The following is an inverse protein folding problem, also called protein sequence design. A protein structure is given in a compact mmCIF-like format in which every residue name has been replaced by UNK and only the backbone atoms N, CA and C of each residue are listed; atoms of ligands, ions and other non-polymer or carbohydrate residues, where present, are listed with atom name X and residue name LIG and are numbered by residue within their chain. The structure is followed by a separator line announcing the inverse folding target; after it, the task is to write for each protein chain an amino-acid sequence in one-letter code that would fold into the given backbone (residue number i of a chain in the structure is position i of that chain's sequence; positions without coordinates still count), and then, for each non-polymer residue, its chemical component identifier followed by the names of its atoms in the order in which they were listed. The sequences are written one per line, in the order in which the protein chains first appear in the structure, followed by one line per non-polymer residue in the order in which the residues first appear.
data_IF_158477817374
#
_entry.id   IF_158477817374
#
_cell.length_a   1.000
_cell.length_b   1.000
_cell.length_c   1.000
_cell.angle_alpha   90.00
_cell.angle_beta   90.00
_cell.angle_gamma   90.00
#
_symmetry.space_group_name_H-M   'P 1'
#
loop_
_entity.id
_entity.type
_entity.pdbx_description
1 polymer ?
#
# COMPACT_ATOMS: atom_id res chain seq x y z
N UNK A 1 31.36 -57.49 11.08
CA UNK A 1 30.20 -56.61 11.38
C UNK A 1 30.34 -56.59 13.07
N UNK A 2 30.58 -55.51 13.71
CA UNK A 2 30.66 -55.44 15.20
C UNK A 2 29.53 -54.94 15.69
N UNK A 3 28.68 -56.15 16.53
CA UNK A 3 27.17 -55.90 17.33
C UNK A 3 27.84 -55.25 18.31
N UNK A 4 27.44 -53.49 18.06
CA UNK A 4 26.98 -52.73 19.43
C UNK A 4 25.81 -53.08 20.44
N UNK A 5 27.26 -53.42 21.51
CA UNK A 5 26.37 -53.72 22.62
C UNK A 5 24.88 -52.54 23.39
N UNK A 6 23.84 -52.91 23.87
CA UNK A 6 22.71 -52.15 24.26
C UNK A 6 23.66 -51.73 25.73
N UNK A 7 24.07 -50.37 26.18
CA UNK A 7 24.39 -50.56 28.06
C UNK A 7 24.64 -49.61 28.27
N UNK A 8 23.70 -48.21 28.29
CA UNK A 8 23.68 -46.81 29.05
C UNK A 8 22.64 -46.60 28.71
N UNK A 9 21.66 -46.47 30.39
CA UNK A 9 20.64 -45.47 29.91
C UNK A 9 20.66 -44.23 29.58
N UNK A 10 19.95 -43.72 28.04
CA UNK A 10 20.08 -42.69 27.83
C UNK A 10 19.02 -42.05 28.92
N UNK A 11 18.91 -40.24 28.75
CA UNK A 11 18.43 -39.39 29.96
C UNK A 11 16.95 -39.40 29.43
N UNK A 12 16.66 -38.99 30.82
CA UNK A 12 14.98 -38.97 30.58
C UNK A 12 14.70 -38.15 30.21
N UNK A 13 14.09 -37.48 28.87
CA UNK A 13 13.83 -36.42 28.00
C UNK A 13 11.99 -36.34 28.66
N UNK A 14 11.91 -35.09 29.18
CA UNK A 14 10.60 -34.74 29.70
C UNK A 14 10.17 -33.90 28.96
N UNK A 15 8.88 -34.16 27.64
CA UNK A 15 8.41 -33.24 26.82
C UNK A 15 7.40 -33.79 26.62
N UNK A 16 5.94 -33.32 26.38
CA UNK A 16 4.71 -33.48 26.15
C UNK A 16 4.80 -33.38 24.07
N UNK A 17 5.72 -34.49 24.06
CA UNK A 17 6.25 -34.64 22.16
C UNK A 17 4.89 -35.51 21.35
N UNK A 18 3.94 -35.19 20.71
CA UNK A 18 2.72 -35.78 19.92
C UNK A 18 3.32 -36.46 18.52
N UNK A 19 3.92 -37.84 18.75
CA UNK A 19 4.23 -38.61 18.02
C UNK A 19 2.68 -39.40 17.55
N UNK A 20 2.42 -39.27 16.10
CA UNK A 20 1.75 -39.93 15.41
C UNK A 20 2.07 -41.35 15.16
N UNK A 21 1.63 -42.51 16.00
CA UNK A 21 1.88 -43.66 16.10
C UNK A 21 0.78 -44.73 15.09
N UNK A 22 1.07 -44.61 13.70
CA UNK A 22 -0.21 -45.97 13.09
C UNK A 22 0.70 -46.95 13.31
N UNK A 23 -0.34 -47.89 13.43
CA UNK A 23 -0.37 -49.21 12.77
C UNK A 23 0.97 -50.42 13.96
N UNK A 24 1.38 -50.09 14.84
CA UNK A 24 1.80 -50.87 15.95
C UNK A 24 0.90 -51.70 16.36
N UNK A 25 0.12 -52.89 16.30
CA UNK A 25 -0.37 -53.45 17.32
C UNK A 25 0.17 -54.77 18.31
N UNK A 26 1.46 -54.77 17.85
CA UNK A 26 1.30 -56.14 18.96
C UNK A 26 3.25 -56.22 19.94
N UNK A 27 3.97 -54.70 19.42
CA UNK A 27 4.95 -54.73 20.65
C UNK A 27 5.44 -53.94 21.02
N UNK A 28 4.87 -53.58 22.18
CA UNK A 28 4.88 -52.57 23.36
C UNK A 28 6.17 -51.80 23.66
N UNK A 29 7.27 -53.02 23.56
CA UNK A 29 8.62 -52.39 23.83
C UNK A 29 9.35 -52.03 22.55
N UNK A 30 9.08 -52.55 21.31
CA UNK A 30 9.43 -52.11 20.03
C UNK A 30 8.83 -50.47 19.68
N UNK A 31 7.78 -50.52 20.50
CA UNK A 31 7.10 -49.45 20.38
C UNK A 31 7.70 -48.26 21.46
N UNK A 32 8.57 -48.16 22.44
CA UNK A 32 8.56 -47.39 23.31
C UNK A 32 10.19 -47.19 22.99
N UNK A 33 10.88 -48.20 22.12
CA UNK A 33 12.02 -48.24 21.66
C UNK A 33 11.96 -47.15 20.52
N UNK A 34 11.13 -47.12 19.74
CA UNK A 34 10.88 -46.48 18.12
C UNK A 34 10.60 -44.91 18.75
N UNK A 35 9.81 -44.68 19.81
CA UNK A 35 9.18 -43.76 20.37
C UNK A 35 10.70 -42.68 20.84
N UNK A 36 11.21 -43.61 21.75
CA UNK A 36 12.88 -42.80 22.49
C UNK A 36 13.83 -42.88 21.17
N UNK A 37 13.57 -43.54 20.04
CA UNK A 37 15.16 -43.20 19.23
C UNK A 37 14.34 -42.29 18.67
N UNK A 38 12.82 -41.89 18.07
CA UNK A 38 12.57 -40.89 17.69
C UNK A 38 12.68 -39.39 18.29
N UNK A 39 12.09 -39.74 19.27
CA UNK A 39 12.61 -38.45 20.40
C UNK A 39 14.01 -37.90 19.95
N UNK A 40 14.86 -38.98 20.41
CA UNK A 40 16.15 -38.73 20.03
C UNK A 40 16.93 -37.78 19.08
N UNK A 41 16.30 -38.25 18.38
CA UNK A 41 16.84 -38.00 16.63
C UNK A 41 16.41 -36.17 16.48
N UNK A 42 14.79 -36.03 17.12
CA UNK A 42 14.41 -34.68 16.64
C UNK A 42 15.55 -34.16 17.94
N UNK A 43 15.47 -34.24 19.07
CA UNK A 43 16.30 -33.28 19.86
C UNK A 43 18.08 -33.44 19.29
N UNK A 44 18.25 -34.38 18.42
CA UNK A 44 19.70 -33.82 18.07
C UNK A 44 19.76 -32.83 16.54
N UNK A 45 18.02 -33.00 15.87
CA UNK A 45 17.63 -32.05 15.06
C UNK A 45 18.06 -30.64 15.25
N UNK A 46 17.56 -30.38 16.45
CA UNK A 46 16.91 -29.00 17.08
C UNK A 46 18.31 -27.90 17.52
N UNK A 47 19.49 -29.01 18.29
CA UNK A 47 20.31 -28.93 18.59
C UNK A 47 21.24 -28.84 17.67
N UNK A 48 21.42 -29.44 16.01
CA UNK A 48 22.02 -29.40 14.93
C UNK A 48 21.68 -27.53 14.52
N UNK A 49 20.10 -27.21 14.22
CA UNK A 49 19.75 -26.23 14.15
C UNK A 49 20.40 -24.79 15.23
N UNK A 50 19.45 -24.95 16.47
CA UNK A 50 20.57 -23.82 17.11
C UNK A 50 22.28 -24.00 16.83
N UNK A 51 22.20 -24.61 17.19
CA UNK A 51 24.24 -24.78 16.91
C UNK A 51 24.75 -24.13 15.20
N UNK A 52 23.74 -24.48 14.46
CA UNK A 52 24.10 -24.20 13.26
C UNK A 52 24.37 -22.42 12.92
N UNK A 53 23.10 -21.59 13.34
CA UNK A 53 23.50 -20.42 13.86
C UNK A 53 24.56 -19.84 14.62
N UNK A 54 24.60 -20.45 15.07
CA UNK A 54 26.52 -19.79 15.96
C UNK A 54 27.49 -20.20 15.66
N UNK A 55 27.31 -21.19 14.37
CA UNK A 55 28.36 -21.58 13.87
C UNK A 55 28.67 -20.17 13.14
N UNK A 56 27.62 -19.80 12.08
CA UNK A 56 27.75 -18.74 11.01
C UNK A 56 28.05 -17.64 11.88
N UNK A 57 28.07 -17.42 12.83
CA UNK A 57 28.19 -15.85 13.82
C UNK A 57 29.95 -15.76 14.20
N UNK A 58 30.11 -17.60 14.78
CA UNK A 58 31.42 -17.36 14.73
C UNK A 58 32.43 -17.54 13.63
N UNK A 59 32.32 -18.21 12.19
CA UNK A 59 32.76 -18.23 11.13
C UNK A 59 33.10 -16.52 10.76
N UNK A 60 32.16 -15.85 10.75
CA UNK A 60 31.63 -14.17 10.42
C UNK A 60 32.49 -13.48 11.73
N UNK A 61 32.92 -13.53 12.67
CA UNK A 61 34.17 -13.21 13.52
C UNK A 61 35.46 -13.67 13.70
N UNK A 62 35.74 -14.88 13.25
CA UNK A 62 36.75 -15.34 12.93
C UNK A 62 37.32 -14.67 11.69
N UNK A 63 36.15 -14.36 10.56
CA UNK A 63 36.66 -13.62 9.48
C UNK A 63 37.53 -12.26 9.58
N UNK A 64 36.32 -11.88 10.71
CA UNK A 64 37.16 -10.18 10.79
C UNK A 64 38.38 -10.43 11.64
N UNK A 65 38.97 -11.10 12.53
CA UNK A 65 40.32 -11.21 13.11
C UNK A 65 41.39 -11.55 11.58
N UNK A 66 41.04 -12.25 11.01
CA UNK A 66 42.20 -12.78 9.74
C UNK A 66 41.85 -11.58 9.12
N UNK A 67 41.07 -10.72 8.78
CA UNK A 67 40.75 -9.70 7.75
C UNK A 67 41.91 -8.37 8.66
N UNK A 68 41.89 -8.55 10.18
CA UNK A 68 43.14 -7.40 10.83
C UNK A 68 44.11 -8.01 10.48
N UNK A 69 44.73 -9.33 10.62
CA UNK A 69 46.09 -9.55 10.48
C UNK A 69 46.52 -10.08 9.19
N UNK A 70 45.54 -10.11 8.36
CA UNK A 70 45.93 -10.38 6.68
C UNK A 70 45.69 -11.38 5.82
N UNK A 71 44.39 -10.92 4.71
CA UNK A 71 44.33 -12.56 4.31
C UNK A 71 44.94 -13.49 3.47
N UNK A 72 46.49 -13.38 3.29
CA UNK A 72 47.27 -14.29 2.27
C UNK A 72 47.18 -15.75 3.01
N UNK A 73 46.64 -16.14 4.39
CA UNK A 73 46.40 -17.44 5.04
C UNK A 73 45.22 -18.24 4.70
N UNK A 74 44.40 -17.54 5.11
CA UNK A 74 42.83 -17.58 4.87
C UNK A 74 42.97 -19.02 4.57
N UNK A 75 42.71 -19.20 3.18
CA UNK A 75 42.61 -20.23 2.34
C UNK A 75 43.37 -21.70 2.91
N UNK A 76 44.42 -21.46 2.80
CA UNK A 76 45.37 -22.58 3.91
C UNK A 76 45.08 -22.67 5.01
N UNK A 77 44.08 -21.79 6.36
CA UNK A 77 43.53 -22.63 7.77
C UNK A 77 42.76 -23.02 7.38
N UNK A 78 41.15 -22.44 6.53
CA UNK A 78 40.48 -23.35 6.08
C UNK A 78 40.08 -24.48 6.10
N UNK A 79 40.98 -24.84 4.96
CA UNK A 79 41.28 -25.85 4.36
C UNK A 79 41.97 -27.08 5.33
N UNK A 80 43.11 -26.10 6.28
CA UNK A 80 43.86 -27.07 7.19
C UNK A 80 43.18 -27.66 8.38
N UNK A 81 41.57 -26.71 8.85
CA UNK A 81 41.35 -26.89 10.17
C UNK A 81 39.78 -27.53 9.74
N UNK A 82 39.07 -27.07 8.73
CA UNK A 82 37.56 -27.28 8.80
C UNK A 82 37.24 -28.24 8.09
N UNK A 83 37.98 -28.77 6.94
CA UNK A 83 37.78 -29.96 5.50
C UNK A 83 37.61 -30.92 6.37
N UNK A 84 38.21 -31.91 7.17
CA UNK A 84 37.78 -32.55 7.98
C UNK A 84 36.70 -33.15 8.77
N UNK A 85 35.84 -31.88 8.67
CA UNK A 85 34.68 -31.38 8.93
C UNK A 85 33.16 -31.21 8.43
N UNK A 86 33.76 -31.34 7.13
CA UNK A 86 33.20 -31.60 5.89
C UNK A 86 32.71 -29.58 5.28
N UNK A 87 32.92 -28.76 6.00
CA UNK A 87 33.41 -27.49 5.79
C UNK A 87 34.05 -27.07 4.36
N UNK A 88 33.00 -27.37 3.36
CA UNK A 88 34.06 -26.54 1.94
C UNK A 88 34.36 -24.93 1.63
N UNK A 89 34.72 -24.50 1.05
CA UNK A 89 34.75 -23.17 0.66
C UNK A 89 33.95 -22.52 0.80
N UNK A 90 32.58 -23.09 -0.16
CA UNK A 90 31.71 -22.37 -0.61
C UNK A 90 30.38 -22.18 0.82
N UNK A 91 30.32 -23.56 1.63
CA UNK A 91 29.81 -23.40 3.18
C UNK A 91 30.42 -22.55 3.81
N UNK A 92 32.09 -22.13 4.26
CA UNK A 92 32.90 -21.35 4.47
C UNK A 92 32.33 -19.61 4.32
N UNK A 93 32.39 -19.53 2.95
CA UNK A 93 31.48 -18.34 2.30
C UNK A 93 30.17 -17.89 2.92
N UNK A 94 29.00 -18.49 2.48
CA UNK A 94 27.86 -18.78 3.35
C UNK A 94 27.73 -18.69 4.35
N UNK A 95 28.35 -19.60 5.42
CA UNK A 95 28.24 -19.15 6.96
C UNK A 95 29.22 -17.79 7.14
N UNK A 96 30.03 -17.29 6.74
CA UNK A 96 30.71 -15.99 6.74
C UNK A 96 29.58 -14.80 6.66
N UNK A 97 28.70 -14.87 5.03
CA UNK A 97 27.86 -13.74 5.14
C UNK A 97 26.73 -13.95 5.91
N UNK A 98 26.30 -14.89 5.93
CA UNK A 98 24.90 -15.07 6.98
C UNK A 98 25.04 -14.50 8.27
N UNK A 99 26.52 -15.33 9.04
CA UNK A 99 27.29 -14.30 10.28
C UNK A 99 27.22 -12.76 10.09
N UNK A 100 27.14 -12.41 9.18
CA UNK A 100 27.99 -11.42 9.07
C UNK A 100 26.18 -10.01 9.06
N UNK A 101 25.21 -11.03 8.16
CA UNK A 101 23.29 -10.45 8.31
C UNK A 101 23.31 -10.60 9.95
N UNK A 102 23.36 -11.99 10.59
CA UNK A 102 22.98 -12.23 11.82
C UNK A 102 23.37 -11.24 13.04
N UNK A 103 25.02 -10.51 12.90
CA UNK A 103 25.74 -10.04 13.34
C UNK A 103 24.88 -8.24 13.43
N UNK A 104 24.68 -8.27 12.07
CA UNK A 104 23.93 -6.10 11.81
C UNK A 104 22.92 -6.67 12.40
N UNK A 105 22.06 -7.66 12.17
CA UNK A 105 20.82 -7.71 12.88
C UNK A 105 20.56 -7.38 14.51
N UNK A 106 21.49 -8.13 14.80
CA UNK A 106 21.90 -7.85 16.39
C UNK A 106 21.86 -6.47 16.91
N UNK A 107 23.01 -5.73 15.84
CA UNK A 107 23.40 -4.40 16.04
C UNK A 107 22.53 -3.21 16.36
N UNK A 108 21.70 -3.46 15.24
CA UNK A 108 19.74 -2.62 14.87
C UNK A 108 18.79 -3.22 15.78
N UNK A 109 19.26 -4.20 16.88
CA UNK A 109 18.65 -4.41 18.49
C UNK A 109 17.55 -5.09 17.47
N UNK A 110 17.28 -6.00 16.42
CA UNK A 110 16.42 -7.13 15.93
C UNK A 110 16.99 -8.27 17.23
N UNK A 111 15.49 -8.90 17.76
CA UNK A 111 16.55 -10.30 18.42
C UNK A 111 16.40 -11.34 17.23
N UNK A 112 16.82 -12.10 16.81
CA UNK A 112 17.11 -12.78 16.27
C UNK A 112 17.53 -14.51 16.72
N UNK A 113 17.13 -14.64 17.96
CA UNK A 113 16.73 -16.24 18.57
C UNK A 113 16.03 -16.97 17.84
N UNK A 114 14.98 -16.80 17.18
CA UNK A 114 14.24 -17.47 16.35
C UNK A 114 14.74 -18.07 15.10
N UNK A 115 15.70 -17.46 14.40
CA UNK A 115 16.73 -17.85 13.95
C UNK A 115 17.37 -19.16 14.06
N UNK A 116 17.50 -19.39 15.07
CA UNK A 116 18.13 -20.48 15.72
C UNK A 116 17.32 -21.93 15.20
N UNK A 117 15.87 -21.71 14.98
CA UNK A 117 15.09 -22.91 14.48
C UNK A 117 15.30 -23.23 13.09
N UNK A 118 15.80 -22.57 12.02
CA UNK A 118 16.46 -22.47 11.05
C UNK A 118 17.70 -23.52 10.78
N UNK A 119 17.32 -24.55 9.46
CA UNK A 119 18.07 -25.44 9.35
C UNK A 119 19.34 -24.65 8.67
N UNK A 120 20.30 -24.99 8.44
CA UNK A 120 21.46 -24.66 8.17
C UNK A 120 21.60 -24.15 6.42
N UNK A 121 20.97 -24.75 5.84
CA UNK A 121 20.58 -24.63 4.46
C UNK A 121 19.35 -23.22 4.59
N UNK A 122 18.31 -23.00 5.18
CA UNK A 122 17.59 -22.23 5.61
C UNK A 122 18.33 -20.40 5.95
N UNK A 123 19.46 -20.94 6.79
CA UNK A 123 19.65 -19.69 7.24
C UNK A 123 20.62 -19.26 6.20
N UNK A 124 21.49 -20.11 5.63
CA UNK A 124 22.45 -19.67 4.01
C UNK A 124 21.33 -19.17 3.20
N UNK A 125 20.73 -19.21 2.71
CA UNK A 125 19.39 -18.81 2.01
C UNK A 125 19.09 -17.30 2.20
N UNK A 126 18.90 -16.94 3.75
CA UNK A 126 18.26 -16.04 4.78
C UNK A 126 19.48 -15.03 4.64
N UNK A 127 20.64 -15.23 4.61
CA UNK A 127 22.26 -14.74 4.67
C UNK A 127 22.41 -14.51 3.47
N UNK A 128 22.09 -14.95 2.01
CA UNK A 128 22.33 -14.42 0.62
C UNK A 128 20.83 -13.79 0.49
N UNK A 129 20.05 -12.94 1.55
CA UNK A 129 19.02 -12.35 0.83
C UNK A 129 19.72 -10.67 0.83
N UNK A 130 18.76 -9.74 0.03
CA UNK A 130 19.19 -8.42 -0.74
C UNK A 130 19.37 -7.59 1.16
N UNK A 131 20.30 -6.52 1.53
CA UNK A 131 19.99 -5.92 2.58
C UNK A 131 18.60 -5.32 3.12
N UNK A 132 17.75 -4.76 1.58
CA UNK A 132 16.94 -4.25 1.89
C UNK A 132 15.06 -5.23 1.88
N UNK A 133 15.73 -6.62 2.05
CA UNK A 133 14.61 -7.56 2.39
C UNK A 133 14.57 -8.11 3.25
N UNK A 134 15.81 -8.34 3.80
CA UNK A 134 16.08 -8.80 5.28
C UNK A 134 15.44 -8.49 6.56
N UNK A 135 14.98 -7.30 6.62
CA UNK A 135 14.26 -7.09 8.00
C UNK A 135 12.70 -7.79 7.51
N UNK A 136 12.30 -7.43 6.35
CA UNK A 136 10.93 -7.69 5.79
C UNK A 136 10.61 -9.04 6.19
N UNK A 137 11.84 -9.75 5.71
CA UNK A 137 12.16 -11.66 5.52
C UNK A 137 12.12 -12.02 7.15
N UNK A 138 12.78 -11.18 8.36
CA UNK A 138 13.06 -11.54 9.41
C UNK A 138 11.92 -11.69 10.50
N UNK A 139 10.93 -10.57 9.56
CA UNK A 139 9.60 -10.99 10.49
C UNK A 139 8.44 -11.77 10.01
N UNK A 140 8.32 -12.26 8.46
CA UNK A 140 8.07 -12.98 7.93
C UNK A 140 8.05 -14.72 8.46
N UNK A 141 9.92 -14.59 8.67
CA UNK A 141 10.18 -15.70 9.35
C UNK A 141 9.64 -16.04 10.74
N UNK A 142 9.45 -15.27 11.62
CA UNK A 142 8.86 -15.57 12.65
C UNK A 142 7.52 -14.92 12.49
N UNK A 143 6.85 -14.67 12.15
CA UNK A 143 5.01 -14.53 12.17
C UNK A 143 4.99 -16.38 11.67
N UNK A 144 5.96 -17.11 10.68
CA UNK A 144 5.82 -18.83 10.02
C UNK A 144 6.05 -19.66 11.44
N UNK A 145 7.19 -19.24 12.14
CA UNK A 145 7.57 -19.70 13.28
C UNK A 145 6.47 -19.38 14.44
N UNK A 146 6.17 -18.78 14.55
CA UNK A 146 4.75 -18.66 15.64
C UNK A 146 3.57 -19.58 14.97
N UNK A 147 3.00 -19.46 13.43
CA UNK A 147 2.37 -20.07 13.45
C UNK A 147 2.09 -21.62 13.31
N UNK A 148 3.19 -22.05 12.86
CA UNK A 148 3.29 -23.52 12.60
C UNK A 148 4.52 -24.34 13.53
N UNK A 149 5.35 -23.77 14.95
CA UNK A 149 5.81 -23.98 15.58
C UNK A 149 7.67 -24.45 14.88
N UNK A 150 7.25 -24.14 13.83
CA UNK A 150 8.24 -24.48 13.23
C UNK A 150 9.30 -23.83 12.15
N UNK A 151 10.54 -23.65 11.80
CA UNK A 151 11.13 -22.84 10.86
C UNK A 151 11.38 -23.05 9.38
N UNK A 152 10.66 -21.86 8.56
CA UNK A 152 10.90 -22.10 7.47
C UNK A 152 11.77 -22.76 6.89
N UNK A 153 11.98 -23.79 5.55
CA UNK A 153 12.76 -24.55 4.61
C UNK A 153 13.63 -23.72 3.73
N UNK A 154 14.61 -23.96 3.49
CA UNK A 154 15.31 -23.29 2.22
C UNK A 154 15.13 -22.67 1.18
N UNK A 155 14.10 -23.36 0.58
CA UNK A 155 13.15 -23.31 -0.28
C UNK A 155 11.83 -22.63 -0.41
N UNK A 156 11.46 -22.52 0.66
CA UNK A 156 10.40 -21.43 1.36
C UNK A 156 11.11 -19.97 1.69
N UNK A 157 12.30 -20.08 1.98
CA UNK A 157 13.16 -18.38 2.02
C UNK A 157 13.45 -18.17 1.11
N UNK A 158 13.63 -18.66 0.28
CA UNK A 158 14.44 -18.31 -1.52
C UNK A 158 13.29 -18.20 -2.30
N UNK A 159 11.98 -18.58 -2.06
CA UNK A 159 11.09 -18.32 -2.82
C UNK A 159 10.43 -16.20 -2.44
N UNK A 160 10.31 -16.89 -0.45
CA UNK A 160 9.92 -15.07 0.04
C UNK A 160 10.94 -14.37 -0.47
N UNK A 161 12.96 -14.60 -0.74
CA UNK A 161 13.51 -13.70 -0.84
C UNK A 161 13.20 -13.26 -2.01
N UNK A 162 12.70 -13.86 -3.66
CA UNK A 162 12.46 -13.69 -4.61
C UNK A 162 11.18 -12.56 -4.75
N UNK A 163 10.08 -12.71 -4.34
CA UNK A 163 8.77 -12.24 -4.07
C UNK A 163 9.25 -10.92 -3.48
N UNK A 164 9.67 -10.59 -2.37
CA UNK A 164 10.27 -9.21 -1.41
C UNK A 164 11.10 -8.87 -2.51
N UNK A 165 12.20 -9.30 -3.40
CA UNK A 165 12.69 -8.56 -3.85
C UNK A 165 12.26 -7.98 -5.04
N UNK A 166 10.75 -8.67 -6.03
CA UNK A 166 10.05 -8.25 -6.93
C UNK A 166 9.30 -7.11 -6.35
N UNK A 167 8.53 -7.08 -5.00
CA UNK A 167 7.88 -5.94 -4.42
C UNK A 167 8.56 -4.39 -4.49
N UNK A 168 10.18 -4.78 -3.64
CA UNK A 168 10.84 -3.65 -3.56
C UNK A 168 11.54 -2.57 -4.79
N UNK A 169 11.24 -4.06 -5.97
CA UNK A 169 11.98 -3.55 -7.23
C UNK A 169 10.73 -2.66 -7.91
N UNK A 170 9.35 -2.96 -8.23
CA UNK A 170 8.35 -2.57 -8.27
C UNK A 170 7.54 -1.13 -7.55
N UNK A 171 7.78 -0.81 -6.03
CA UNK A 171 7.75 0.10 -5.58
C UNK A 171 9.07 1.06 -5.69
N UNK A 172 10.52 1.00 -6.47
CA UNK A 172 11.84 1.58 -6.30
C UNK A 172 11.04 2.23 -8.58
N UNK A 173 10.42 1.20 -8.83
CA UNK A 173 10.02 2.11 -10.16
C UNK A 173 9.02 2.94 -10.25
N UNK A 174 7.98 2.55 -9.20
CA UNK A 174 6.59 3.73 -8.82
C UNK A 174 7.34 5.03 -8.10
N UNK A 175 8.40 4.75 -7.47
CA UNK A 175 9.06 5.89 -6.58
C UNK A 175 9.57 6.99 -7.86
N UNK A 176 10.47 6.50 -8.81
CA UNK A 176 10.85 6.96 -9.92
C UNK A 176 9.93 7.94 -10.69
N UNK A 177 8.29 7.09 -10.98
CA UNK A 177 7.64 8.14 -11.89
C UNK A 177 7.10 8.99 -10.88
N UNK A 178 6.78 8.72 -9.65
CA UNK A 178 6.30 9.76 -9.16
C UNK A 178 7.15 11.18 -8.90
N UNK A 179 8.61 11.14 -8.83
CA UNK A 179 9.90 11.76 -8.71
C UNK A 179 9.71 12.28 -10.15
N UNK A 180 9.36 11.90 -11.21
CA UNK A 180 9.04 12.44 -12.59
C UNK A 180 8.09 13.17 -12.55
N UNK A 181 6.80 13.08 -12.24
CA UNK A 181 5.40 13.70 -11.89
C UNK A 181 5.59 14.31 -11.09
N UNK A 182 6.07 14.65 -10.35
CA UNK A 182 6.49 15.80 -9.23
C UNK A 182 7.19 17.11 -10.02
N UNK A 183 8.75 16.47 -10.54
CA UNK A 183 9.08 17.42 -11.16
C UNK A 183 8.41 17.80 -12.55
N UNK A 184 7.74 17.47 -13.26
CA UNK A 184 6.53 17.87 -14.41
C UNK A 184 5.55 18.86 -14.05
N UNK A 185 5.16 18.72 -12.71
CA UNK A 185 4.62 19.59 -12.13
C UNK A 185 5.28 20.77 -11.49
N UNK A 186 6.09 20.73 -10.61
CA UNK A 186 7.06 22.25 -10.58
C UNK A 186 7.34 22.66 -11.35
N UNK A 187 7.63 21.92 -12.78
CA UNK A 187 8.00 22.96 -14.12
C UNK A 187 6.80 23.85 -14.39
N UNK A 188 5.50 23.16 -14.42
CA UNK A 188 4.31 23.40 -14.77
C UNK A 188 4.19 24.74 -14.01
N UNK A 189 4.09 25.00 -12.80
CA UNK A 189 4.04 25.67 -11.67
C UNK A 189 4.74 27.32 -11.50
N UNK A 190 6.56 26.49 -12.35
CA UNK A 190 7.17 28.02 -12.08
C UNK A 190 6.52 28.43 -13.24
N UNK A 191 5.88 28.14 -14.68
CA UNK A 191 5.71 28.64 -15.71
C UNK A 191 4.34 29.47 -15.44
N UNK A 192 3.46 29.05 -14.96
CA UNK A 192 2.20 29.51 -14.60
C UNK A 192 2.24 30.93 -13.49
N UNK A 193 3.59 30.52 -12.55
CA UNK A 193 4.18 31.77 -11.78
C UNK A 193 4.60 32.73 -12.49
N UNK A 194 5.62 32.77 -13.44
CA UNK A 194 5.90 33.62 -14.36
C UNK A 194 4.87 34.48 -15.42
N UNK A 195 3.85 33.03 -15.86
CA UNK A 195 2.48 34.06 -16.36
C UNK A 195 1.63 34.85 -15.39
N UNK A 196 1.77 34.68 -14.13
CA UNK A 196 1.03 35.32 -13.43
C UNK A 196 1.65 36.40 -12.83
N UNK A 197 3.58 37.18 -12.87
CA UNK A 197 3.77 37.88 -13.23
C UNK A 197 4.01 39.25 -14.16
N UNK A 198 3.69 37.91 -15.28
CA UNK A 198 3.80 39.01 -16.59
C UNK A 198 1.98 39.55 -16.64
N UNK A 199 1.33 38.58 -16.42
CA UNK A 199 -0.06 39.49 -16.34
C UNK A 199 0.04 40.59 -15.12
N UNK A 200 0.66 40.66 -13.92
CA UNK A 200 0.73 41.73 -13.41
C UNK A 200 1.20 42.95 -13.39
N UNK A 201 2.30 42.63 -14.50
CA UNK A 201 2.90 44.09 -15.15
C UNK A 201 2.15 44.57 -16.07
N UNK A 202 1.36 43.87 -17.03
CA UNK A 202 0.60 44.27 -18.08
C UNK A 202 -0.47 44.94 -17.05
N UNK A 203 -1.22 44.32 -16.18
CA UNK A 203 -2.50 45.19 -15.60
C UNK A 203 -1.86 46.65 -14.86
N UNK A 204 -0.32 46.87 -14.51
CA UNK A 204 -0.05 48.00 -13.93
C UNK A 204 0.59 48.88 -15.21
N UNK A 205 0.62 48.14 -16.18
CA UNK A 205 1.19 49.24 -17.25
C UNK A 205 -0.13 49.40 -17.63
N UNK A 206 -1.58 49.47 -18.02
CA UNK A 206 -2.85 49.75 -18.00
C UNK A 206 -3.58 50.84 -17.15
N UNK A 207 -3.23 50.33 -16.12
CA UNK A 207 -3.52 51.47 -14.50
C UNK A 207 -3.06 52.43 -15.18
N UNK A 208 -1.50 52.46 -15.13
CA UNK A 208 -1.01 53.83 -15.37
C UNK A 208 -1.10 54.72 -16.76
N UNK A 209 -1.88 53.76 -17.57
CA UNK A 209 -2.00 54.58 -19.41
C UNK A 209 -3.84 54.82 -18.50
N UNK A 210 -4.77 54.25 -18.00
CA UNK A 210 -6.12 54.90 -17.77
C UNK A 210 -5.61 55.60 -16.95
N UNK A 211 -4.68 55.91 -16.05
CA UNK A 211 -4.49 57.06 -15.27
C UNK A 211 -4.09 58.79 -15.44
N UNK A 212 -3.23 58.37 -16.50
CA UNK A 212 -2.85 59.28 -17.69
C UNK A 212 -3.82 60.07 -18.08
N UNK A 213 -4.52 59.20 -18.93
CA UNK A 213 -5.67 59.62 -19.97
C UNK A 213 -6.67 60.44 -19.47
N UNK A 214 -7.45 59.92 -17.95
CA UNK A 214 -8.07 60.63 -17.07
C UNK A 214 -7.47 61.86 -16.74
N UNK A 215 -6.23 61.71 -16.10
CA UNK A 215 -5.59 63.44 -16.29
C UNK A 215 -5.31 64.28 -17.27
N UNK A 216 -5.65 63.91 -18.38
CA UNK A 216 -5.28 64.62 -19.61
C UNK A 216 -6.80 65.20 -20.08
N UNK A 217 -7.97 64.66 -19.66
CA UNK A 217 -9.30 64.90 -19.98
C UNK A 217 -9.77 66.06 -18.91
N UNK A 218 -9.28 66.30 -17.98
CA UNK A 218 -9.53 66.64 -16.82
C UNK A 218 -9.12 68.39 -16.61
N UNK A 219 -8.01 68.45 -17.83
CA UNK A 219 -7.29 69.56 -17.67
C UNK A 219 -7.65 70.09 -19.30
N UNK A 220 -8.62 70.15 -19.67
CA UNK A 220 -9.44 70.63 -21.00
C UNK A 220 -10.27 71.17 -21.25
N UNK A 221 -11.26 71.73 -20.65
CA UNK A 221 -12.47 72.79 -20.98
C UNK A 221 -12.71 72.46 -22.58
N UNK A 222 -13.90 72.54 -23.22
CA UNK A 222 -14.02 72.40 -24.48
C UNK A 222 -13.65 74.02 -24.91
N UNK A 223 -13.25 74.09 -26.15
CA UNK A 223 -13.14 75.04 -26.55
C UNK A 223 -14.57 75.94 -27.48
N UNK A 224 -15.26 76.83 -27.00
CA UNK A 224 -16.38 77.40 -27.67
C UNK A 224 -18.00 77.42 -26.30
N UNK A 225 -17.34 77.33 -25.21
CA UNK A 225 -18.62 77.61 -24.60
C UNK A 225 -18.65 79.07 -23.66
N UNK A 226 -20.10 79.52 -24.50
CA UNK A 226 -20.81 80.70 -24.43
C UNK A 226 -21.71 81.16 -22.80
N UNK A 227 -22.41 79.49 -23.31
CA UNK A 227 -23.01 79.59 -21.38
C UNK A 227 -23.00 78.19 -20.76
N UNK A 228 -21.84 78.62 -19.97
CA UNK A 228 -21.42 77.55 -19.07
C UNK A 228 -22.38 76.57 -18.50
N UNK A 229 -23.42 77.23 -17.91
CA UNK A 229 -24.66 77.23 -17.18
C UNK A 229 -25.47 75.98 -18.10
N UNK A 230 -25.88 76.31 -19.16
CA UNK A 230 -26.99 75.55 -20.10
C UNK A 230 -25.80 74.06 -20.79
N UNK A 231 -24.72 74.36 -20.81
CA UNK A 231 -23.84 72.91 -21.11
C UNK A 231 -23.55 72.34 -19.78
N UNK A 232 -23.57 72.97 -18.57
CA UNK A 232 -23.67 71.74 -17.27
C UNK A 232 -25.01 71.29 -17.07
N UNK A 233 -26.27 72.22 -17.36
CA UNK A 233 -27.42 71.70 -16.92
C UNK A 233 -27.55 70.21 -17.75
N UNK A 234 -27.23 70.14 -19.24
CA UNK A 234 -27.17 69.28 -20.33
C UNK A 234 -26.47 67.76 -19.85
N UNK A 235 -25.03 68.65 -19.43
CA UNK A 235 -24.30 67.26 -18.82
C UNK A 235 -24.74 66.64 -17.51
N UNK A 236 -25.61 67.28 -16.62
CA UNK A 236 -26.06 67.05 -14.90
C UNK A 236 -27.21 66.21 -15.47
N UNK A 237 -27.93 66.32 -17.25
CA UNK A 237 -29.08 65.87 -17.37
C UNK A 237 -28.30 64.41 -18.14
N UNK A 238 -27.58 64.87 -18.56
CA UNK A 238 -26.85 63.51 -19.50
C UNK A 238 -26.42 62.12 -18.13
N UNK A 239 -26.08 62.75 -17.35
CA UNK A 239 -25.44 61.90 -15.95
C UNK A 239 -26.54 61.30 -15.09
N UNK A 240 -27.45 61.74 -15.20
CA UNK A 240 -28.57 61.65 -15.03
C UNK A 240 -29.86 60.29 -15.14
N UNK A 241 -29.88 60.64 -16.93
CA UNK A 241 -30.04 60.21 -17.56
C UNK A 241 -28.92 58.40 -17.97
N UNK A 242 -27.38 58.27 -18.03
CA UNK A 242 -27.03 57.81 -18.12
C UNK A 242 -26.70 57.07 -16.73
N UNK A 243 -26.80 57.13 -15.58
CA UNK A 243 -27.33 56.57 -14.18
C UNK A 243 -28.80 56.38 -13.80
N UNK A 244 -29.72 56.44 -14.59
CA UNK A 244 -31.06 55.76 -14.75
C UNK A 244 -30.83 54.67 -15.48
N UNK A 245 -30.00 54.93 -17.05
CA UNK A 245 -29.77 53.66 -16.99
C UNK A 245 -29.14 52.26 -16.68
N UNK A 246 -27.47 53.06 -16.34
CA UNK A 246 -26.62 51.85 -15.48
C UNK A 246 -27.68 51.22 -14.37
N UNK A 247 -28.74 51.56 -13.59
CA UNK A 247 -29.78 51.18 -12.50
C UNK A 247 -30.61 50.32 -12.60
N UNK A 248 -30.60 50.57 -14.28
CA UNK A 248 -32.19 49.81 -14.98
C UNK A 248 -30.78 48.33 -15.77
N UNK A 249 -29.92 48.68 -16.33
CA UNK A 249 -28.99 47.37 -16.30
C UNK A 249 -28.72 46.48 -15.33
N UNK A 250 -28.27 47.01 -14.07
CA UNK A 250 -28.04 45.97 -13.05
C UNK A 250 -29.17 45.61 -12.19
N UNK A 251 -30.19 46.03 -12.46
CA UNK A 251 -31.42 45.52 -11.80
C UNK A 251 -31.39 44.39 -13.21
N UNK A 252 -31.50 44.56 -14.67
CA UNK A 252 -31.57 43.28 -15.73
C UNK A 252 -30.40 42.24 -15.16
N UNK A 253 -29.02 42.28 -14.62
CA UNK A 253 -28.24 41.56 -14.12
C UNK A 253 -28.18 40.75 -13.19
N UNK A 254 -28.79 41.59 -11.99
CA UNK A 254 -29.52 40.99 -10.90
C UNK A 254 -31.00 39.77 -11.24
N UNK A 255 -31.44 40.45 -12.41
CA UNK A 255 -32.77 39.20 -12.83
C UNK A 255 -32.03 38.55 -13.22
N UNK A 256 -31.01 38.27 -14.10
CA UNK A 256 -30.43 36.95 -14.82
C UNK A 256 -29.81 36.55 -14.05
N UNK A 257 -29.33 36.94 -13.08
CA UNK A 257 -28.71 35.99 -12.07
C UNK A 257 -29.00 35.01 -11.29
N UNK A 258 -30.49 35.98 -10.79
CA UNK A 258 -31.19 35.14 -10.11
C UNK A 258 -31.97 33.68 -10.91
N UNK A 259 -32.19 34.22 -12.01
CA UNK A 259 -33.11 33.14 -13.19
C UNK A 259 -31.62 31.72 -13.29
N UNK A 260 -30.48 32.46 -13.44
CA UNK A 260 -28.95 31.44 -13.58
C UNK A 260 -28.90 30.48 -12.32
N UNK A 261 -29.67 31.15 -11.44
CA UNK A 261 -28.99 30.24 -9.50
C UNK A 261 -30.04 29.32 -9.67
N UNK A 262 -31.43 30.06 -10.43
CA UNK A 262 -32.72 28.55 -10.19
C UNK A 262 -32.28 27.81 -11.35
N UNK A 263 -31.88 28.16 -12.54
CA UNK A 263 -31.57 27.14 -13.49
C UNK A 263 -30.60 25.97 -12.96
N UNK A 264 -29.49 26.52 -12.53
CA UNK A 264 -28.28 25.40 -11.80
C UNK A 264 -29.06 24.52 -10.64
N UNK A 265 -29.36 25.43 -10.19
CA UNK A 265 -30.24 24.70 -8.88
C UNK A 265 -31.62 23.32 -8.99
N UNK A 266 -32.30 23.86 -10.15
CA UNK A 266 -32.80 22.61 -11.42
C UNK A 266 -32.11 21.73 -11.78
N UNK A 267 -30.79 21.86 -12.25
CA UNK A 267 -29.61 21.26 -13.00
C UNK A 267 -29.69 20.11 -11.70
N UNK A 268 -28.91 20.86 -10.80
CA UNK A 268 -28.38 19.76 -9.80
C UNK A 268 -29.77 19.05 -9.14
N UNK A 269 -30.81 19.03 -9.20
CA UNK A 269 -31.65 18.08 -8.70
C UNK A 269 -31.65 16.77 -9.90
N UNK A 270 -31.71 17.40 -10.81
CA UNK A 270 -31.89 16.90 -12.04
C UNK A 270 -30.73 15.48 -12.26
N UNK A 271 -29.19 16.31 -11.90
CA UNK A 271 -28.76 15.40 -11.78
C UNK A 271 -28.23 14.66 -10.46
N UNK A 272 -29.17 14.83 -9.47
CA UNK A 272 -29.11 13.83 -8.00
C UNK A 272 -30.32 12.64 -8.21
N UNK A 273 -31.44 13.19 -9.27
CA UNK A 273 -32.45 12.37 -9.47
C UNK A 273 -31.77 11.14 -10.50
N UNK A 274 -30.68 11.48 -11.38
CA UNK A 274 -30.50 10.63 -12.60
C UNK A 274 -29.25 9.67 -12.04
N UNK A 275 -28.33 10.32 -11.07
CA UNK A 275 -27.83 9.29 -10.07
C UNK A 275 -27.98 8.71 -9.28
N UNK A 276 -29.23 8.83 -8.71
CA UNK A 276 -30.17 7.84 -7.90
C UNK A 276 -30.80 6.60 -8.74
N UNK A 277 -31.39 7.00 -10.02
CA UNK A 277 -31.78 6.05 -10.87
C UNK A 277 -30.83 4.95 -11.34
N UNK A 278 -29.43 5.57 -11.88
CA UNK A 278 -28.52 4.59 -12.30
C UNK A 278 -27.80 3.99 -11.26
N UNK A 279 -27.49 4.14 -10.24
CA UNK A 279 -27.66 3.71 -8.92
C UNK A 279 -29.06 2.40 -8.47
N UNK A 280 -30.04 2.97 -8.67
CA UNK A 280 -31.29 1.38 -8.55
C UNK A 280 -30.98 0.73 -9.91
N UNK A 281 -30.68 1.13 -11.08
CA UNK A 281 -30.86 0.02 -11.93
C UNK A 281 -29.67 -0.59 -11.77
N UNK A 282 -28.23 -0.33 -11.14
CA UNK A 282 -27.28 -1.31 -11.00
C UNK A 282 -27.56 -2.58 -9.77
N UNK A 283 -28.62 -1.96 -8.82
CA UNK A 283 -28.94 -2.53 -7.77
C UNK A 283 -30.09 -3.82 -8.21
N UNK A 284 -30.75 -3.18 -9.24
CA UNK A 284 -31.75 -3.82 -10.10
C UNK A 284 -31.01 -5.06 -10.91
N UNK A 285 -30.00 -5.06 -11.38
CA UNK A 285 -29.11 -5.86 -12.39
C UNK A 285 -28.15 -6.73 -11.33
N UNK A 286 -28.05 -6.37 -10.34
CA UNK A 286 -27.09 -7.45 -8.97
C UNK A 286 -28.37 -7.98 -8.88
N UNK A 287 -29.64 -7.73 -8.47
CA UNK A 287 -30.47 -8.31 -7.69
C UNK A 287 -31.10 -9.60 -8.66
N UNK A 288 -31.42 -9.28 -9.91
CA UNK A 288 -31.44 -10.21 -11.19
C UNK A 288 -30.55 -11.12 -11.40
N UNK A 289 -29.38 -10.86 -11.52
CA UNK A 289 -28.04 -11.91 -11.64
C UNK A 289 -28.05 -12.82 -10.25
N UNK A 290 -28.32 -11.98 -9.22
CA UNK A 290 -28.59 -13.54 -7.89
C UNK A 290 -29.66 -14.23 -7.21
N UNK A 291 -30.97 -13.46 -8.05
CA UNK A 291 -32.07 -14.22 -7.68
C UNK A 291 -32.63 -14.65 -9.42
N UNK A 292 -32.16 -15.45 -10.00
CA UNK A 292 -32.62 -16.21 -11.22
C UNK A 292 -34.18 -16.31 -10.73
N UNK A 293 -35.19 -16.60 -12.12
CA UNK A 293 -36.63 -16.63 -12.11
C UNK A 293 -36.76 -18.18 -11.01
N UNK A 294 -35.75 -18.84 -11.38
CA UNK A 294 -36.08 -20.13 -10.74
C UNK A 294 -35.88 -20.82 -9.41
N UNK A 295 -34.90 -19.52 -8.97
CA UNK A 295 -34.94 -19.19 -7.41
C UNK A 295 -36.15 -19.01 -6.65
N UNK A 296 -36.68 -17.85 -7.54
CA UNK A 296 -37.61 -16.60 -7.20
C UNK A 296 -38.96 -17.73 -7.07
N UNK A 297 -38.91 -19.08 -7.72
CA UNK A 297 -40.17 -19.72 -8.25
C UNK A 297 -40.33 -20.54 -6.68
N UNK A 298 -39.10 -20.87 -6.54
CA UNK A 298 -38.38 -21.53 -5.33
C UNK A 298 -39.01 -21.04 -4.32
N UNK A 299 -38.31 -20.09 -3.66
CA UNK A 299 -38.72 -18.87 -2.91
C UNK A 299 -40.40 -18.90 -2.51
N UNK A 300 -41.28 -18.69 -3.82
CA UNK A 300 -42.53 -18.44 -3.68
C UNK A 300 -42.97 -19.55 -3.24
N UNK A 301 -42.77 -20.83 -3.56
CA UNK A 301 -43.39 -22.17 -3.47
C UNK A 301 -43.17 -22.85 -1.92
N UNK A 302 -41.71 -22.27 -0.97
CA UNK A 302 -41.55 -22.59 0.39
C UNK A 302 -42.48 -21.84 1.26
N UNK A 303 -43.09 -20.94 1.27
CA UNK A 303 -43.38 -20.07 2.57
C UNK A 303 -44.64 -19.18 1.77
N UNK A 304 -45.36 -18.93 2.03
CA UNK A 304 -46.78 -17.59 2.00
C UNK A 304 -46.30 -16.72 1.98
N UNK A 305 -45.88 -16.63 2.94
CA UNK A 305 -45.04 -15.14 4.01
C UNK A 305 -44.25 -13.94 2.77
N UNK A 306 -43.57 -15.03 2.52
CA UNK A 306 -42.68 -14.65 1.29
C UNK A 306 -42.80 -13.96 0.42
N UNK A 307 -44.18 -14.25 -0.31
CA UNK A 307 -44.81 -13.69 -1.82
C UNK A 307 -45.25 -12.07 -0.78
N UNK A 308 -46.24 -12.31 -0.02
CA UNK A 308 -46.06 -10.91 1.13
C UNK A 308 -45.22 -9.84 0.77
N UNK A 309 -44.15 -10.59 1.50
CA UNK A 309 -43.02 -9.54 1.19
C UNK A 309 -42.51 -8.97 0.43
N UNK A 310 -42.50 -9.79 -0.72
CA UNK A 310 -41.89 -9.72 -1.74
C UNK A 310 -42.92 -8.48 -2.69
N UNK A 311 -44.23 -8.82 -2.98
CA UNK A 311 -45.29 -7.63 -3.18
C UNK A 311 -45.19 -6.55 -2.45
N UNK A 312 -45.19 -6.69 -1.38
CA UNK A 312 -44.85 -5.19 -0.22
C UNK A 312 -43.39 -4.38 -1.17
N UNK A 313 -42.43 -5.37 -1.36
CA UNK A 313 -41.10 -4.36 -1.96
C UNK A 313 -40.73 -3.97 -3.37
N UNK A 314 -41.97 -4.86 -4.17
CA UNK A 314 -42.17 -4.28 -5.38
C UNK A 314 -43.12 -2.84 -5.58
N UNK A 315 -44.30 -3.16 -4.70
CA UNK A 315 -45.29 -1.98 -4.23
C UNK A 315 -44.61 -0.40 -4.15
N UNK A 316 -43.25 -0.57 -3.02
CA UNK A 316 -42.84 0.42 -2.85
C UNK A 316 -41.42 0.81 -3.72
N UNK A 317 -41.32 0.05 -4.26
CA UNK A 317 -39.95 0.05 -5.64
C UNK A 317 -41.35 1.31 -6.55
N UNK A 318 -42.50 0.46 -6.90
CA UNK A 318 -42.87 1.28 -8.02
C UNK A 318 -43.68 2.63 -7.20
N UNK A 319 -43.96 2.63 -5.98
CA UNK A 319 -44.05 4.17 -5.14
C UNK A 319 -43.12 5.17 -5.25
N UNK A 320 -41.87 4.66 -5.04
CA UNK A 320 -40.37 5.34 -5.66
C UNK A 320 -40.30 5.84 -6.60
N UNK A 321 -40.26 4.84 -7.75
CA UNK A 321 -40.55 5.36 -9.11
C UNK A 321 -41.51 6.28 -9.26
N UNK A 322 -42.83 6.21 -8.73
CA UNK A 322 -43.58 7.55 -9.61
C UNK A 322 -43.39 8.73 -8.30
N UNK A 323 -42.92 8.90 -6.95
CA UNK A 323 -41.99 9.77 -6.77
C UNK A 323 -40.58 10.67 -7.68
N UNK A 324 -40.08 9.70 -7.93
CA UNK A 324 -38.79 10.07 -8.57
C UNK A 324 -39.07 10.57 -10.10
N UNK A 325 -40.23 9.82 -10.83
CA UNK A 325 -40.42 9.89 -12.03
C UNK A 325 -40.79 11.67 -12.03
N UNK A 326 -41.99 12.13 -11.20
CA UNK A 326 -42.15 13.50 -10.77
C UNK A 326 -41.39 14.63 -10.49
N UNK A 327 -40.26 14.22 -10.68
CA UNK A 327 -39.01 15.26 -10.16
C UNK A 327 -38.08 15.26 -11.27
N UNK A 328 -38.53 14.74 -12.11
CA UNK A 328 -37.76 14.44 -13.36
C UNK A 328 -38.08 15.02 -14.79
N UNK A 329 -39.24 15.35 -14.55
CA UNK A 329 -40.13 16.34 -15.26
C UNK A 329 -40.18 17.31 -15.35
#
# INVERSE_FOLDING_TARGET
MSKLRPGSPLPAIHGNMTLDLFGFEDARLNQLNIIQHTTSVITHLEAMQANAMAMCLHMFLLRQEFDVVGDKTWGMFCERNFKKYGLHESGIRAAIRTGKVLANLGHKGHDSTELAQLSRAALFAFGDAPVDVQEKLLADVKETIHDRGKGPTADEIKKRVEELSAEVSDKAGLLKEKDAAIYRLNTALQARETEASQAREEIDRLHRRLQNQAQEVVHQLPKGVKDAEALRQQIEDEITAKRDELMRTDAEITKLRDQHQRLQQQAALRAHAQNALESLEGDLKALTMKYTEVLVEKIRSADRNNIQTLDRLANGLRALADQLSATLV
#
